data_IF_442204148168
#
_entry.id   IF_442204148168
#
_cell.length_a   1.000
_cell.length_b   1.000
_cell.length_c   1.000
_cell.angle_alpha   90.00
_cell.angle_beta   90.00
_cell.angle_gamma   90.00
#
_symmetry.space_group_name_H-M   'P 1'
#
loop_
_entity.id
_entity.type
_entity.pdbx_description
1 polymer ?
#
# COMPACT_ATOMS: atom_id res chain seq x y z
N UNK A 1 -15.62 10.52 6.65
CA UNK A 1 -14.62 9.26 6.82
C UNK A 1 -15.34 8.72 8.11
N UNK A 2 -15.76 7.26 8.07
CA UNK A 2 -16.31 6.20 9.06
C UNK A 2 -15.34 6.44 10.27
N UNK A 3 -15.51 5.39 11.38
CA UNK A 3 -15.35 5.23 12.28
C UNK A 3 -14.08 4.43 12.33
N UNK A 4 -14.43 3.28 12.06
CA UNK A 4 -13.01 2.30 11.42
C UNK A 4 -12.21 2.91 11.09
N UNK A 5 -12.20 3.84 9.34
CA UNK A 5 -10.82 4.68 8.81
C UNK A 5 -10.83 5.36 10.38
N UNK A 6 -11.70 6.19 11.04
CA UNK A 6 -10.56 6.93 12.26
C UNK A 6 -9.80 5.81 13.40
N UNK A 7 -10.16 4.70 13.72
CA UNK A 7 -9.52 4.07 14.29
C UNK A 7 -8.00 3.64 13.50
N UNK A 8 -8.18 3.51 12.46
CA UNK A 8 -6.78 2.80 11.60
C UNK A 8 -6.06 4.34 11.12
N UNK A 9 -6.68 5.47 11.05
CA UNK A 9 -6.32 6.78 10.95
C UNK A 9 -4.81 6.40 12.06
N UNK A 10 -5.81 6.76 13.31
CA UNK A 10 -5.16 6.94 14.35
C UNK A 10 -3.60 6.22 14.82
N UNK A 11 -4.00 4.71 14.90
CA UNK A 11 -2.98 3.93 14.33
C UNK A 11 -1.41 4.33 13.90
N UNK A 12 -2.08 4.71 12.84
CA UNK A 12 -1.08 5.04 11.84
C UNK A 12 -0.62 6.28 12.21
N UNK A 13 -1.02 7.06 12.78
CA UNK A 13 -0.23 8.19 13.12
C UNK A 13 0.59 8.19 14.31
N UNK A 14 0.59 7.61 14.95
CA UNK A 14 1.65 6.77 16.09
C UNK A 14 3.00 6.14 14.90
N UNK A 15 2.61 5.73 13.86
CA UNK A 15 3.76 5.14 13.31
C UNK A 15 4.28 6.33 12.31
N UNK A 16 3.68 7.31 12.05
CA UNK A 16 3.94 8.23 10.63
C UNK A 16 5.77 8.49 10.70
N UNK A 17 6.28 9.09 11.92
CA UNK A 17 7.77 8.90 12.15
C UNK A 17 8.05 8.03 11.63
N UNK A 18 8.57 7.30 12.46
CA UNK A 18 9.12 5.99 12.52
C UNK A 18 9.25 5.37 10.78
N UNK A 19 7.74 5.44 10.20
CA UNK A 19 7.37 4.39 8.83
C UNK A 19 8.11 5.45 7.88
N UNK A 20 8.61 7.03 7.93
CA UNK A 20 8.69 7.92 7.15
C UNK A 20 9.84 7.45 7.22
N UNK A 21 11.01 7.46 8.19
CA UNK A 21 12.39 6.84 8.19
C UNK A 21 12.57 5.40 7.26
N UNK A 22 12.08 4.77 7.48
CA UNK A 22 12.07 3.65 6.92
C UNK A 22 11.46 3.67 5.36
N UNK A 23 10.73 4.77 4.81
CA UNK A 23 9.77 5.11 3.48
C UNK A 23 11.92 5.91 2.57
N UNK A 24 12.17 6.61 3.62
CA UNK A 24 13.17 7.39 3.09
C UNK A 24 14.31 6.24 2.35
N UNK A 25 14.69 5.48 3.76
CA UNK A 25 15.65 4.58 3.12
C UNK A 25 15.42 3.55 1.83
N UNK A 26 14.24 3.09 1.94
CA UNK A 26 13.89 2.45 0.84
C UNK A 26 13.77 3.13 -0.26
N UNK A 27 13.10 4.45 -0.15
CA UNK A 27 13.86 5.38 -1.73
C UNK A 27 14.76 5.47 -1.95
N UNK A 28 16.17 5.36 -1.40
CA UNK A 28 17.31 5.55 -1.76
C UNK A 28 17.59 4.26 -2.39
N UNK A 29 17.37 2.87 -2.09
CA UNK A 29 18.24 1.70 -1.50
C UNK A 29 17.23 1.32 -3.07
N UNK A 30 15.69 1.01 -3.38
CA UNK A 30 14.91 0.63 -4.10
C UNK A 30 14.20 1.72 -5.10
N UNK A 31 14.47 2.65 -4.88
CA UNK A 31 13.44 3.87 -5.66
C UNK A 31 13.60 3.79 -7.64
N UNK A 32 14.74 2.90 -7.33
CA UNK A 32 15.07 2.75 -9.15
C UNK A 32 13.89 1.70 -9.39
N UNK A 33 14.33 0.31 -8.69
CA UNK A 33 12.91 -0.62 -9.01
C UNK A 33 11.70 -0.56 -8.77
N UNK A 34 11.40 0.21 -8.19
CA UNK A 34 10.11 0.77 -7.75
C UNK A 34 10.14 1.54 -9.10
N UNK A 35 10.06 2.47 -9.55
CA UNK A 35 10.03 3.29 -11.18
C UNK A 35 9.79 2.35 -12.17
N UNK A 36 10.81 1.12 -11.98
CA UNK A 36 10.86 0.20 -13.32
C UNK A 36 9.60 -0.70 -12.95
N UNK A 37 9.02 -1.03 -11.88
CA UNK A 37 7.51 -1.56 -11.64
C UNK A 37 7.03 -1.26 -12.30
N UNK A 38 6.39 0.45 -11.94
CA UNK A 38 5.22 0.96 -11.81
C UNK A 38 4.82 1.56 -13.50
N UNK A 39 6.46 1.47 -14.02
CA UNK A 39 5.83 2.33 -15.46
C UNK A 39 6.11 1.06 -16.54
N UNK A 40 6.24 -0.15 -16.18
CA UNK A 40 6.16 -1.29 -16.68
C UNK A 40 4.67 -2.04 -16.99
N UNK A 41 4.13 -1.74 -15.40
CA UNK A 41 2.53 -1.79 -15.34
C UNK A 41 1.47 -0.88 -15.22
N UNK A 42 2.42 0.33 -15.87
CA UNK A 42 1.24 1.39 -15.88
C UNK A 42 -0.08 1.29 -17.22
N UNK A 43 -0.66 2.10 -17.22
CA UNK A 43 -1.76 1.86 -18.48
C UNK A 43 -1.23 2.22 -19.51
N UNK A 44 -1.64 1.97 -21.01
CA UNK A 44 -0.74 2.76 -22.04
C UNK A 44 -0.90 3.97 -22.41
N UNK A 45 -2.03 4.56 -21.91
CA UNK A 45 -2.72 6.21 -21.86
C UNK A 45 -3.20 6.60 -20.43
N UNK A 46 -3.21 7.99 -20.52
CA UNK A 46 -3.46 8.69 -19.06
C UNK A 46 -2.37 8.76 -18.29
N UNK A 47 -2.32 9.55 -17.23
CA UNK A 47 -1.47 9.94 -16.25
C UNK A 47 -1.62 10.34 -15.26
N UNK A 48 -3.21 10.32 -15.12
CA UNK A 48 -4.01 10.87 -13.36
C UNK A 48 -3.97 9.23 -12.82
N UNK A 49 -2.72 8.94 -11.75
CA UNK A 49 -2.23 8.31 -10.78
C UNK A 49 -3.47 8.54 -9.51
N UNK A 50 -3.71 7.58 -8.65
CA UNK A 50 -4.17 7.85 -7.43
C UNK A 50 -3.67 6.42 -6.60
N UNK A 51 -2.73 7.15 -5.42
CA UNK A 51 -1.89 6.05 -4.37
C UNK A 51 -2.86 6.31 -3.45
N UNK A 52 -3.19 5.14 -3.02
CA UNK A 52 -4.45 4.56 -2.15
C UNK A 52 -3.57 3.74 -1.08
N UNK A 53 -3.76 4.62 0.24
CA UNK A 53 -3.18 4.24 1.37
C UNK A 53 -1.63 4.60 1.26
N UNK A 54 -1.48 6.19 0.82
CA UNK A 54 -0.16 6.36 0.49
C UNK A 54 0.59 6.49 1.52
N UNK A 55 0.35 6.66 2.65
CA UNK A 55 1.69 6.77 3.80
C UNK A 55 2.24 8.14 3.66
N UNK A 56 3.56 8.01 3.47
CA UNK A 56 5.13 9.34 3.63
C UNK A 56 4.47 9.55 1.99
N UNK A 57 4.51 8.90 1.23
CA UNK A 57 4.06 9.12 -0.20
C UNK A 57 4.77 8.46 -0.83
N UNK A 58 5.27 7.60 -0.68
CA UNK A 58 6.41 6.46 -1.75
C UNK A 58 6.00 6.37 -3.07
N UNK A 59 4.78 5.38 -3.16
CA UNK A 59 4.59 5.24 -4.60
C UNK A 59 3.83 6.41 -5.14
N UNK A 60 3.06 7.40 -4.53
CA UNK A 60 2.95 8.72 -5.43
C UNK A 60 4.13 10.04 -5.59
N UNK A 61 5.34 9.83 -5.00
CA UNK A 61 6.59 9.92 -5.81
C UNK A 61 7.22 9.94 -6.45
N UNK A 62 7.22 8.14 -6.55
CA UNK A 62 7.60 7.73 -7.53
C UNK A 62 7.07 8.24 -9.02
N UNK A 63 5.74 7.94 -9.07
CA UNK A 63 5.01 8.12 -9.76
C UNK A 63 4.63 9.72 -10.48
N UNK A 64 5.50 10.50 -9.10
CA UNK A 64 5.40 12.35 -9.79
C UNK A 64 6.46 12.26 -10.31
N UNK A 65 7.94 11.51 -10.34
CA UNK A 65 8.49 11.82 -10.92
C UNK A 65 9.05 11.32 -12.31
N UNK A 66 7.97 10.06 -12.62
CA UNK A 66 7.46 9.82 -14.08
C UNK A 66 6.56 10.63 -14.85
N UNK A 67 6.31 11.74 -14.20
CA UNK A 67 5.15 12.65 -15.12
C UNK A 67 3.59 12.34 -14.80
N UNK A 68 3.47 11.57 -13.82
CA UNK A 68 1.60 11.35 -13.46
C UNK A 68 1.40 12.48 -12.79
N UNK A 69 0.04 12.99 -12.76
CA UNK A 69 -0.41 14.21 -12.16
C UNK A 69 -1.06 13.01 -11.15
N UNK A 70 -0.41 13.13 -9.95
CA UNK A 70 -0.48 12.21 -8.42
C UNK A 70 -1.35 12.48 -8.20
N UNK A 71 -2.58 12.08 -6.73
CA UNK A 71 -3.29 12.23 -5.86
C UNK A 71 -3.03 11.12 -4.64
N UNK A 72 -2.53 11.17 -3.73
CA UNK A 72 -2.14 10.17 -2.64
C UNK A 72 -3.22 10.56 -1.71
N UNK A 73 -4.00 9.47 -1.26
CA UNK A 73 -4.92 9.05 -0.13
C UNK A 73 -4.67 8.25 0.89
N UNK A 74 -5.11 8.82 2.48
CA UNK A 74 -4.71 8.01 3.37
C UNK A 74 -5.43 8.38 4.25
N UNK A 75 -6.08 7.78 5.57
CA UNK A 75 -6.69 7.68 6.60
C UNK A 75 -6.05 8.50 8.06
N UNK A 76 -4.63 8.37 7.86
CA UNK A 76 -3.88 8.73 8.95
C UNK A 76 -3.94 10.32 8.24
N UNK A 77 -3.79 11.91 9.43
CA UNK A 77 -3.61 13.09 9.12
C UNK A 77 -1.77 13.10 9.72
N UNK A 78 -1.41 12.51 9.92
CA UNK A 78 0.41 12.66 9.91
C UNK A 78 1.15 11.89 8.77
N UNK A 79 0.14 10.53 8.20
CA UNK A 79 1.00 10.29 7.33
C UNK A 79 0.60 11.11 6.41
N UNK A 80 -0.23 12.17 5.28
CA UNK A 80 -0.53 12.88 5.12
C UNK A 80 0.59 14.36 4.76
N UNK A 81 0.47 14.65 6.34
CA UNK A 81 1.75 15.57 6.71
C UNK A 81 3.30 15.48 5.81
N UNK A 82 3.49 13.98 6.65
CA UNK A 82 4.77 13.53 5.34
C UNK A 82 4.92 13.34 4.34
N UNK A 83 3.41 13.07 3.55
CA UNK A 83 3.43 12.83 2.36
C UNK A 83 3.53 14.08 1.79
N UNK A 84 2.92 15.43 1.94
CA UNK A 84 3.12 16.60 1.24
C UNK A 84 4.75 17.34 1.71
N UNK A 85 5.39 17.41 3.11
CA UNK A 85 6.59 17.52 3.15
C UNK A 85 7.99 16.43 2.54
N UNK A 86 7.67 15.78 2.27
CA UNK A 86 8.57 14.60 1.21
C UNK A 86 8.60 14.88 0.01
N UNK A 87 6.78 15.00 -0.61
CA UNK A 87 6.97 16.11 -2.10
C UNK A 87 8.04 17.32 -2.09
N UNK A 88 7.36 18.45 -1.24
CA UNK A 88 8.05 19.45 -1.40
C UNK A 88 9.67 19.33 -1.04
N UNK A 89 10.25 18.49 -0.24
CA UNK A 89 11.64 18.36 0.07
C UNK A 89 12.26 18.04 -1.40
N UNK A 90 11.40 17.33 -2.45
CA UNK A 90 11.95 16.51 -3.93
C UNK A 90 11.70 17.64 -4.92
N UNK A 91 10.90 18.93 -4.80
CA UNK A 91 10.36 19.69 -5.47
C UNK A 91 9.05 19.41 -6.82
N UNK A 92 8.79 18.00 -5.86
CA UNK A 92 7.43 17.68 -6.91
C UNK A 92 6.64 17.84 -6.46
N UNK A 93 5.49 17.54 -7.37
CA UNK A 93 4.17 18.28 -7.28
C UNK A 93 3.17 16.74 -7.19
N UNK A 94 2.40 16.86 -5.89
CA UNK A 94 1.39 15.64 -6.25
C UNK A 94 0.57 16.23 -4.82
N UNK A 95 -0.41 16.07 -4.93
CA UNK A 95 -1.68 16.16 -3.78
C UNK A 95 -2.17 15.23 -2.85
N UNK A 96 -2.26 15.84 -1.76
CA UNK A 96 -2.47 14.46 -0.59
C UNK A 96 -3.47 15.15 0.08
N UNK A 97 -4.18 13.96 0.58
CA UNK A 97 -5.70 14.51 1.74
C UNK A 97 -5.85 13.26 2.39
N UNK A 98 -6.26 13.58 3.26
CA UNK A 98 -7.30 12.52 4.04
C UNK A 98 -8.12 12.14 4.02
N UNK A 99 -8.00 11.18 3.54
CA UNK A 99 -9.55 10.10 3.00
C UNK A 99 -9.96 8.79 3.50
N UNK A 100 -11.18 8.40 3.59
CA UNK A 100 -11.51 7.06 3.52
C UNK A 100 -10.98 6.40 1.84
N UNK A 101 -10.25 5.32 1.94
CA UNK A 101 -10.16 4.51 1.13
C UNK A 101 -11.64 3.83 0.20
N UNK A 102 -12.62 3.70 1.38
CA UNK A 102 -14.24 2.72 0.70
C UNK A 102 -15.15 4.03 0.44
N UNK A 103 -14.36 5.57 0.48
CA UNK A 103 -15.50 6.36 0.21
C UNK A 103 -15.10 7.45 -0.33
N UNK A 104 -14.49 7.61 -1.88
CA UNK A 104 -13.91 8.36 -2.55
C UNK A 104 -14.64 9.78 -3.20
N UNK A 105 -14.47 11.06 -2.75
CA UNK A 105 -15.18 11.90 -3.01
C UNK A 105 -14.24 12.59 -4.68
N UNK A 106 -13.89 11.37 -5.29
CA UNK A 106 -13.78 11.73 -6.76
C UNK A 106 -14.74 11.14 -7.63
N UNK A 107 -15.36 11.71 -9.34
CA UNK A 107 -16.29 11.06 -9.90
C UNK A 107 -15.89 10.35 -10.71
N UNK A 108 -16.82 9.44 -11.25
CA UNK A 108 -16.43 8.23 -12.35
C UNK A 108 -15.44 8.36 -13.02
N UNK A 109 -14.82 7.73 -13.01
CA UNK A 109 -13.45 7.53 -14.05
C UNK A 109 -12.29 8.73 -13.97
N UNK A 110 -11.93 9.40 -12.98
CA UNK A 110 -11.28 10.03 -12.37
C UNK A 110 -10.05 10.02 -12.45
N UNK A 111 -9.41 8.37 -12.38
CA UNK A 111 -7.90 8.10 -12.91
C UNK A 111 -7.82 7.05 -13.55
N UNK A 112 -6.88 7.00 -14.05
CA UNK A 112 -6.28 6.40 -15.00
C UNK A 112 -5.35 5.06 -14.41
N UNK A 113 -5.03 5.17 -13.73
CA UNK A 113 -4.14 4.45 -12.46
C UNK A 113 -4.39 4.60 -11.29
N UNK A 114 -4.30 3.02 -10.85
CA UNK A 114 -4.64 3.32 -8.79
C UNK A 114 -3.97 2.34 -8.96
N UNK A 115 -2.95 2.75 -7.26
CA UNK A 115 -1.62 2.16 -7.22
C UNK A 115 -1.64 2.12 -5.90
N UNK A 116 -1.31 0.69 -5.15
CA UNK A 116 -1.10 0.50 -3.43
C UNK A 116 -0.15 -0.15 -3.50
N UNK A 117 0.16 -0.29 -1.94
CA UNK A 117 1.65 -1.11 -1.29
C UNK A 117 1.34 -1.52 0.32
N UNK A 118 0.93 -2.51 0.15
CA UNK A 118 1.12 -2.88 1.65
C UNK A 118 -0.38 -2.44 2.40
N UNK A 119 -1.68 -1.76 2.13
CA UNK A 119 -2.51 -1.26 2.46
C UNK A 119 -3.89 -2.25 2.46
N UNK A 120 -3.67 -3.09 1.89
CA UNK A 120 -5.50 -3.81 1.48
C UNK A 120 -5.56 -4.24 2.48
N UNK A 121 -4.79 -4.99 3.40
CA UNK A 121 -4.30 -5.75 4.71
C UNK A 121 -5.50 -5.03 5.75
N UNK A 122 -5.82 -3.83 5.65
CA UNK A 122 -6.27 -2.77 6.62
C UNK A 122 -7.76 -2.32 6.11
N UNK A 123 -8.29 -2.66 5.42
CA UNK A 123 -9.67 -2.97 4.75
C UNK A 123 -10.45 -3.60 5.37
N UNK A 124 -11.44 -2.73 5.98
CA UNK A 124 -12.88 -3.39 6.85
C UNK A 124 -13.98 -3.85 6.08
N UNK A 125 -13.70 -3.08 5.10
CA UNK A 125 -14.97 -3.67 3.96
C UNK A 125 -14.32 -4.34 2.67
N UNK A 126 -13.41 -4.84 2.41
CA UNK A 126 -12.65 -4.83 0.96
C UNK A 126 -13.60 -4.58 -0.36
N UNK A 127 -14.29 -5.73 -0.62
CA UNK A 127 -15.31 -5.27 -1.36
C UNK A 127 -16.32 -4.35 -1.93
N UNK A 128 -16.51 -3.11 -0.58
CA UNK A 128 -16.42 -1.60 -0.93
C UNK A 128 -15.50 -1.40 -1.85
N UNK A 129 -15.05 -1.26 -1.04
CA UNK A 129 -13.18 -0.94 -1.58
C UNK A 129 -12.36 -0.57 -2.52
N UNK A 130 -12.77 -2.05 -3.38
CA UNK A 130 -12.46 -1.99 -4.18
C UNK A 130 -13.18 -2.19 -5.63
N UNK A 131 -14.95 -1.79 -5.16
CA UNK A 131 -15.60 -1.32 -5.90
C UNK A 131 -15.81 0.20 -6.59
N UNK A 132 -15.33 0.58 -5.26
CA UNK A 132 -15.24 2.12 -5.41
C UNK A 132 -14.27 2.51 -6.06
N UNK A 133 -12.76 1.74 -5.88
CA UNK A 133 -11.79 2.08 -7.03
C UNK A 133 -12.28 1.49 -8.22
N UNK A 134 -12.67 0.80 -8.57
CA UNK A 134 -13.25 0.63 -9.83
C UNK A 134 -14.53 1.69 -10.42
N UNK A 135 -15.24 2.34 -9.57
CA UNK A 135 -15.61 3.23 -9.74
C UNK A 135 -15.22 4.62 -10.65
N UNK A 136 -14.27 5.09 -9.83
CA UNK A 136 -13.30 6.08 -9.86
C UNK A 136 -11.76 5.76 -11.08
N UNK A 137 -12.00 4.46 -10.89
CA UNK A 137 -10.76 4.16 -12.39
C UNK A 137 -12.01 4.38 -13.65
N UNK A 138 -11.11 4.66 -14.70
CA UNK A 138 -11.37 5.50 -15.76
C UNK A 138 -11.74 3.96 -16.85
N UNK A 139 -12.43 3.66 -17.56
CA UNK A 139 -12.22 2.40 -19.07
C UNK A 139 -11.31 2.05 -19.32
N UNK A 140 -10.37 1.16 -19.44
CA UNK A 140 -9.02 1.36 -19.81
C UNK A 140 -8.10 1.67 -18.64
N UNK A 141 -8.22 2.10 -17.57
CA UNK A 141 -7.51 2.51 -16.66
C UNK A 141 -7.19 0.96 -15.47
N UNK A 142 -6.03 1.22 -15.22
CA UNK A 142 -5.71 -0.16 -14.60
C UNK A 142 -5.38 0.23 -12.93
N UNK A 143 -5.52 -1.00 -11.88
CA UNK A 143 -5.37 -0.78 -10.72
C UNK A 143 -4.10 -1.69 -10.04
N UNK A 144 -2.93 -1.57 -9.97
CA UNK A 144 -2.24 -2.29 -9.41
C UNK A 144 -1.91 -2.31 -8.14
N UNK A 145 -1.77 -3.50 -6.96
CA UNK A 145 -0.93 -3.49 -6.16
C UNK A 145 -0.42 -4.19 -5.42
N UNK A 146 0.67 -3.79 -4.83
CA UNK A 146 1.79 -5.22 -4.04
C UNK A 146 1.13 -5.15 -2.24
N UNK A 147 0.90 -6.36 -2.05
CA UNK A 147 0.37 -7.32 -0.48
C UNK A 147 0.97 -8.43 -0.72
N UNK A 148 0.22 -8.60 0.71
CA UNK A 148 1.13 -10.30 1.10
C UNK A 148 -0.13 -11.19 1.97
N UNK A 149 -0.06 -12.29 2.07
CA UNK A 149 -0.64 -13.22 2.72
C UNK A 149 -0.72 -12.91 4.69
N UNK A 150 -1.46 -11.94 4.73
CA UNK A 150 -1.27 -11.38 6.35
C UNK A 150 -2.01 -12.58 7.13
N UNK A 151 -2.19 -13.62 6.59
CA UNK A 151 -2.59 -14.88 7.71
C UNK A 151 -1.85 -15.54 8.36
N UNK A 152 -0.27 -14.89 7.65
CA UNK A 152 0.53 -15.75 8.58
C UNK A 152 0.55 -15.56 9.76
N UNK A 153 0.24 -14.30 10.52
CA UNK A 153 -0.19 -13.76 11.75
C UNK A 153 -0.91 -14.47 12.71
N UNK A 154 -1.44 -15.47 12.31
CA UNK A 154 -2.33 -16.11 12.96
C UNK A 154 -1.56 -17.74 13.10
N UNK A 155 -0.28 -17.83 12.60
CA UNK A 155 0.41 -18.82 13.01
C UNK A 155 1.80 -18.36 13.97
N UNK A 156 2.06 -18.56 15.03
CA UNK A 156 2.81 -18.75 16.09
C UNK A 156 4.40 -18.52 15.75
N UNK A 157 4.58 -20.04 14.79
CA UNK A 157 6.09 -20.21 14.74
C UNK A 157 6.53 -19.47 13.91
N UNK A 158 5.43 -19.07 12.80
CA UNK A 158 5.81 -17.98 11.64
C UNK A 158 6.08 -16.15 12.24
N UNK A 159 5.41 -15.95 12.80
CA UNK A 159 5.49 -15.08 13.55
C UNK A 159 6.47 -14.46 14.67
N UNK A 160 6.96 -15.42 15.22
CA UNK A 160 8.18 -15.39 15.84
C UNK A 160 9.50 -15.44 15.27
N UNK A 161 9.85 -16.80 14.01
CA UNK A 161 10.47 -16.10 12.64
C UNK A 161 10.52 -14.88 12.87
N UNK A 162 9.68 -13.93 12.04
CA UNK A 162 9.75 -12.50 11.81
C UNK A 162 9.98 -11.57 12.91
N UNK A 163 9.43 -11.85 14.36
CA UNK A 163 10.28 -11.29 15.51
C UNK A 163 12.08 -11.73 15.81
N UNK A 164 12.50 -12.79 15.61
CA UNK A 164 13.63 -13.16 15.82
C UNK A 164 14.44 -12.58 14.48
N UNK A 165 14.01 -12.02 13.01
CA UNK A 165 14.47 -11.43 12.04
C UNK A 165 14.32 -9.81 12.10
N UNK A 166 13.27 -9.58 12.87
CA UNK A 166 13.40 -7.72 13.20
C UNK A 166 14.38 -7.58 14.37
N UNK A 167 14.52 -8.21 15.08
CA UNK A 167 15.63 -8.21 16.44
C UNK A 167 16.88 -8.16 15.79
N UNK A 168 17.04 -9.17 15.04
CA UNK A 168 18.51 -9.80 14.21
C UNK A 168 19.27 -8.06 13.19
N UNK A 169 18.39 -7.49 12.75
CA UNK A 169 17.97 -6.99 11.63
C UNK A 169 18.14 -5.60 12.90
N UNK A 170 17.37 -5.12 13.64
CA UNK A 170 18.04 -4.09 14.60
C UNK A 170 19.05 -3.79 15.20
N UNK A 171 19.30 -5.41 15.19
CA UNK A 171 21.16 -5.01 16.20
C UNK A 171 22.10 -5.07 14.93
N UNK A 172 22.18 -5.79 14.16
CA UNK A 172 23.26 -5.45 13.05
C UNK A 172 23.16 -4.20 12.13
N UNK A 173 21.64 -3.40 11.96
CA UNK A 173 22.02 -2.02 11.49
C UNK A 173 21.52 -0.84 12.20
N UNK A 174 21.58 -1.26 13.80
CA UNK A 174 21.00 -0.05 14.92
C UNK A 174 19.62 0.86 14.56
N UNK A 175 18.71 0.33 14.14
CA UNK A 175 17.37 0.94 14.18
C UNK A 175 16.62 -0.48 13.55
N UNK A 176 15.45 0.38 14.29
CA UNK A 176 14.20 -0.79 14.64
C UNK A 176 13.79 -0.57 12.68
N UNK A 177 12.79 -1.64 12.45
CA UNK A 177 12.06 -1.58 11.65
C UNK A 177 10.32 -1.62 12.29
N UNK A 178 10.65 -1.74 13.06
CA UNK A 178 8.82 -1.60 13.67
C UNK A 178 8.67 -0.04 14.46
N UNK A 179 7.79 0.78 13.67
CA UNK A 179 7.50 2.37 13.90
C UNK A 179 6.39 2.70 14.42
N UNK A 180 5.65 1.52 15.31
CA UNK A 180 4.26 1.85 16.14
C UNK A 180 4.93 2.35 17.02
N UNK A 181 4.50 3.13 18.08
CA UNK A 181 4.98 4.07 19.03
C UNK A 181 3.83 4.43 20.12
N UNK A 182 2.39 4.29 19.65
CA UNK A 182 1.75 4.11 20.42
C UNK A 182 0.84 3.28 21.30
N UNK A 183 -0.29 3.16 21.72
CA UNK A 183 -0.94 2.39 22.87
C UNK A 183 -1.10 1.08 22.21
N UNK A 184 -1.00 0.25 23.10
CA UNK A 184 -0.80 -1.15 22.54
C UNK A 184 -2.59 -1.45 22.01
N UNK A 185 -2.98 -1.48 23.17
CA UNK A 185 -4.91 -1.10 22.83
C UNK A 185 -5.28 -0.51 21.17
N UNK A 186 -4.53 0.29 21.58
CA UNK A 186 -5.11 1.02 19.86
C UNK A 186 -4.74 0.34 18.48
N UNK A 187 -3.47 -0.26 18.82
CA UNK A 187 -3.04 -1.34 17.38
C UNK A 187 -3.94 -2.67 17.45
N UNK A 188 -4.22 -3.26 18.55
CA UNK A 188 -4.95 -4.79 18.83
C UNK A 188 -6.47 -3.98 18.14
N UNK A 189 -6.76 -2.67 18.61
CA UNK A 189 -8.14 -2.56 17.90
C UNK A 189 -8.33 -2.82 16.31
N UNK A 190 -7.33 -1.98 16.11
CA UNK A 190 -7.30 -1.28 15.02
C UNK A 190 -6.75 -2.81 13.54
N UNK A 191 -5.91 -3.32 14.08
CA UNK A 191 -5.62 -4.76 13.48
C UNK A 191 -7.08 -5.40 13.97
N UNK A 192 -8.09 -5.43 14.45
CA UNK A 192 -8.67 -6.22 14.43
C UNK A 192 -10.32 -5.88 13.74
N UNK A 193 -9.80 -4.71 13.02
CA UNK A 193 -11.02 -4.22 12.05
C UNK A 193 -10.48 -5.13 10.26
N UNK A 194 -9.33 -5.44 10.25
CA UNK A 194 -8.81 -6.18 9.26
C UNK A 194 -9.96 -7.28 8.45
N UNK A 195 -10.52 -7.09 7.87
CA UNK A 195 -11.12 -8.30 6.93
C UNK A 195 -10.08 -9.24 6.06
N UNK A 196 -8.88 -8.96 5.99
CA UNK A 196 -7.76 -9.86 5.50
C UNK A 196 -7.00 -10.94 6.33
N UNK A 197 -7.04 -10.78 7.65
CA UNK A 197 -6.47 -11.22 8.20
C UNK A 197 -6.73 -12.95 8.57
N UNK A 198 -7.78 -13.53 8.30
CA UNK A 198 -8.33 -14.68 8.07
C UNK A 198 -8.83 -15.18 6.85
N UNK A 199 -8.38 -14.42 5.71
CA UNK A 199 -8.67 -14.07 3.88
C UNK A 199 -7.74 -14.86 3.31
N UNK A 200 -7.49 -16.02 2.91
CA UNK A 200 -6.62 -16.26 1.91
C UNK A 200 -6.35 -15.35 0.63
N UNK A 201 -5.07 -15.16 -0.01
CA UNK A 201 -4.95 -13.98 -0.50
C UNK A 201 -3.95 -14.60 -1.37
N UNK A 202 -3.78 -15.01 -2.97
CA UNK A 202 -4.59 -13.65 -3.80
C UNK A 202 -5.69 -14.50 -4.08
N UNK A 203 -6.06 -15.87 -3.74
CA UNK A 203 -7.36 -16.15 -3.97
C UNK A 203 -8.78 -15.43 -3.75
N UNK A 204 -9.12 -15.42 -2.68
CA UNK A 204 -10.02 -14.06 -3.42
C UNK A 204 -10.03 -13.02 -3.83
N UNK A 205 -8.77 -12.62 -4.20
CA UNK A 205 -8.71 -11.26 -5.20
C UNK A 205 -8.86 -11.78 -6.73
N UNK A 206 -8.58 -13.08 -6.97
CA UNK A 206 -8.98 -13.66 -8.14
C UNK A 206 -10.22 -13.82 -8.47
N UNK A 207 -10.77 -14.33 -7.39
CA UNK A 207 -12.27 -14.58 -7.11
C UNK A 207 -13.31 -13.31 -7.28
N UNK A 208 -12.63 -12.46 -6.33
CA UNK A 208 -13.84 -11.11 -6.22
C UNK A 208 -13.57 -10.08 -6.95
N UNK A 209 -12.25 -9.55 -7.84
CA UNK A 209 -12.18 -8.63 -8.96
C UNK A 209 -12.61 -8.84 -9.82
N UNK A 210 -12.81 -10.05 -10.53
CA UNK A 210 -13.44 -10.50 -11.72
C UNK A 210 -15.15 -9.57 -11.87
N UNK A 211 -15.93 -10.57 -10.23
CA UNK A 211 -17.31 -10.18 -10.03
C UNK A 211 -17.47 -8.79 -9.80
N UNK A 212 -16.63 -7.57 -9.73
CA UNK A 212 -16.53 -6.83 -9.11
C UNK A 212 -16.03 -5.71 -10.90
N UNK A 213 -15.79 -6.50 -11.84
CA UNK A 213 -16.11 -6.00 -13.50
C UNK A 213 -14.38 -5.87 -13.67
N UNK A 214 -13.68 -6.32 -13.02
CA UNK A 214 -12.35 -6.00 -12.87
C UNK A 214 -11.65 -6.86 -14.09
N UNK A 215 -11.36 -6.72 -15.33
CA UNK A 215 -11.03 -8.14 -16.47
C UNK A 215 -9.58 -7.68 -17.38
N UNK A 216 -8.41 -8.01 -18.00
CA UNK A 216 -8.30 -9.31 -16.83
C UNK A 216 -7.84 -8.39 -15.53
N UNK A 217 -7.89 -9.70 -14.47
CA UNK A 217 -6.83 -9.86 -13.86
C UNK A 217 -5.76 -10.70 -13.42
N UNK A 218 -4.72 -10.02 -12.96
CA UNK A 218 -2.94 -11.08 -12.97
C UNK A 218 -2.81 -11.49 -11.60
N UNK A 219 -2.05 -12.29 -11.50
CA UNK A 219 -1.05 -12.78 -10.19
C UNK A 219 0.31 -12.65 -10.68
N UNK A 220 0.95 -11.93 -10.15
CA UNK A 220 2.80 -11.82 -10.61
C UNK A 220 3.32 -12.45 -9.48
N UNK A 221 3.50 -13.62 -8.65
CA UNK A 221 4.61 -13.66 -7.98
C UNK A 221 5.86 -13.38 -7.75
N UNK A 222 6.48 -13.26 -6.42
CA UNK A 222 7.74 -13.31 -5.89
C UNK A 222 8.00 -11.81 -6.12
N UNK A 223 7.66 -10.90 -6.81
CA UNK A 223 7.57 -9.72 -7.09
C UNK A 223 8.79 -8.72 -6.09
N UNK A 224 8.67 -9.26 -4.62
CA UNK A 224 9.98 -8.43 -3.79
C UNK A 224 11.50 -9.49 -4.32
N UNK A 225 11.52 -9.98 -4.85
CA UNK A 225 13.00 -10.55 -5.69
C UNK A 225 13.62 -9.26 -6.78
N UNK A 226 12.34 -8.44 -7.04
CA UNK A 226 12.71 -7.85 -8.38
C UNK A 226 12.98 -5.99 -7.42
N UNK A 227 12.59 -5.62 -6.33
CA UNK A 227 11.91 -4.54 -5.82
C UNK A 227 13.05 -4.45 -4.49
N UNK A 228 13.16 -5.50 -4.02
CA UNK A 228 13.89 -5.38 -2.36
C UNK A 228 15.38 -5.67 -2.21
N UNK A 229 15.77 -5.11 -1.51
CA UNK A 229 17.50 -5.53 -1.57
C UNK A 229 17.89 -6.68 -0.74
N UNK A 230 18.37 -7.77 -0.78
CA UNK A 230 18.72 -8.97 -0.30
C UNK A 230 18.54 -9.10 1.03
N UNK A 231 18.89 -8.60 1.80
CA UNK A 231 18.44 -7.99 3.50
C UNK A 231 17.04 -7.65 3.39
N UNK A 232 16.45 -7.34 2.76
CA UNK A 232 14.67 -7.01 2.77
C UNK A 232 14.03 -8.15 2.36
N UNK A 233 14.33 -8.91 0.96
CA UNK A 233 13.78 -9.84 0.88
C UNK A 233 14.19 -11.48 1.73
N UNK A 234 14.87 -11.46 2.57
CA UNK A 234 15.20 -12.39 3.41
C UNK A 234 14.26 -12.12 4.85
N UNK A 235 14.23 -11.22 5.06
CA UNK A 235 12.98 -10.92 6.35
C UNK A 235 12.03 -11.04 5.71
N UNK A 236 11.66 -11.05 4.75
CA UNK A 236 10.06 -10.97 3.97
C UNK A 236 9.83 -12.30 3.43
N UNK A 237 10.84 -13.30 3.56
CA UNK A 237 11.20 -14.74 2.69
C UNK A 237 9.93 -15.35 3.47
N UNK A 238 9.33 -15.44 4.33
CA UNK A 238 8.09 -16.20 4.59
C UNK A 238 6.65 -15.50 4.38
N UNK A 239 7.00 -14.54 4.24
CA UNK A 239 5.59 -13.51 3.42
C UNK A 239 5.39 -13.68 2.26
N UNK A 240 4.32 -14.51 1.79
CA UNK A 240 3.95 -14.89 0.61
C UNK A 240 3.51 -12.89 -0.19
N UNK A 241 4.72 -12.62 -0.76
CA UNK A 241 4.14 -11.60 -1.43
C UNK A 241 3.71 -11.65 -2.97
N UNK A 242 2.78 -10.95 -3.18
CA UNK A 242 2.46 -11.11 -4.82
C UNK A 242 1.91 -9.35 -5.02
N UNK A 243 2.36 -9.18 -6.76
CA UNK A 243 1.84 -7.83 -7.05
C UNK A 243 0.19 -8.78 -8.06
N UNK A 244 -1.03 -7.49 -7.74
CA UNK A 244 -2.20 -7.79 -8.59
C UNK A 244 -2.08 -6.74 -9.52
N UNK A 245 -2.34 -6.81 -10.81
CA UNK A 245 -2.88 -5.71 -11.59
C UNK A 245 -4.49 -6.54 -12.10
N UNK A 246 -5.44 -5.03 -12.08
CA UNK A 246 -6.46 -5.30 -12.38
C UNK A 246 -6.97 -4.19 -13.41
N UNK A 247 -7.51 -4.33 -14.30
CA UNK A 247 -7.92 -3.72 -15.55
C UNK A 247 -9.06 -2.86 -15.51
N UNK A 248 -10.01 -2.39 -16.14
CA UNK A 248 -11.46 -1.52 -16.18
C UNK A 248 -11.18 -2.05 -17.36
N UNK A 249 -12.40 -3.27 -17.96
CA UNK A 249 -12.67 -3.04 -19.50
C UNK A 249 -13.19 -1.33 -20.01
N UNK A 250 -12.57 -1.37 -21.51
CA UNK A 250 -13.56 -0.37 -22.34
C UNK A 250 -14.48 -0.60 -22.71
#
# INVERSE_FOLDING_TARGET
>A
MKDEARTIGKRWDHSANGYNDIIQREFAEAGEAWTQLLTEYAPATGKRALDVGCGPGFLALVLAMEGFDVTGIDCSGEMVIRARRNAEERGLSAEFRVMDSHELYYADGSFDYIVLRNATWLLYDPEKAFAEWFRVLRPGGRLLYLDANWSYLDDPELTKKLDEEYERFEKENGHSLNSYTGPKELSESADGLSAFLHILRPEWDMKTLPALGYSPVRVIPRVNERIYPPWKQKLYEAMDEFLITADKPV
#
